data_IF_580239184230
#
_entry.id   IF_580239184230
#
_cell.length_a   1.000
_cell.length_b   1.000
_cell.length_c   1.000
_cell.angle_alpha   90.00
_cell.angle_beta   90.00
_cell.angle_gamma   90.00
#
_symmetry.space_group_name_H-M   'P 1'
#
loop_
_entity.id
_entity.type
_entity.pdbx_description
1 polymer ?
#
# COMPACT_ATOMS: atom_id res chain seq x y z
N UNK A 1 1.14 3.45 -1.12
CA UNK A 1 0.67 4.46 -1.10
C UNK A 1 -0.83 4.73 -0.41
N UNK A 2 -1.42 5.95 0.32
CA UNK A 2 -1.92 6.09 1.13
C UNK A 2 -3.70 5.52 0.63
N UNK A 3 -4.54 4.78 1.40
CA UNK A 3 -5.36 4.07 1.14
C UNK A 3 -6.35 4.90 0.18
N UNK A 4 -6.26 6.41 0.72
CA UNK A 4 -7.36 7.65 0.43
C UNK A 4 -7.36 7.33 -1.33
N UNK A 5 -6.38 7.20 -1.87
CA UNK A 5 -6.23 6.88 -3.41
C UNK A 5 -6.29 5.12 -3.92
N UNK A 6 -6.93 4.50 -3.38
CA UNK A 6 -7.33 3.06 -3.77
C UNK A 6 -8.30 2.88 -5.06
N UNK A 7 -7.94 2.52 -5.69
CA UNK A 7 -8.57 2.83 -7.34
C UNK A 7 -8.47 4.14 -8.42
N UNK A 8 -7.44 4.72 -7.45
CA UNK A 8 -7.35 6.26 -8.06
C UNK A 8 -6.25 6.28 -9.05
N UNK A 9 -6.04 6.91 -10.27
CA UNK A 9 -4.64 7.02 -10.86
C UNK A 9 -3.53 8.28 -9.80
N UNK A 10 -2.17 7.71 -10.03
CA UNK A 10 -1.24 8.58 -8.99
C UNK A 10 -0.21 9.08 -9.96
N UNK A 11 0.78 9.79 -9.80
CA UNK A 11 1.64 10.09 -10.64
C UNK A 11 2.89 9.90 -9.41
N UNK A 12 4.08 8.87 -10.13
CA UNK A 12 5.25 8.89 -9.57
C UNK A 12 6.24 9.46 -10.24
N UNK A 13 6.76 10.11 -9.17
CA UNK A 13 8.36 11.13 -9.84
C UNK A 13 9.69 10.47 -8.96
N UNK A 14 11.25 9.96 -9.63
CA UNK A 14 12.18 9.46 -9.08
C UNK A 14 13.02 10.55 -9.34
N UNK A 15 13.63 11.25 -8.47
CA UNK A 15 15.20 11.94 -8.44
C UNK A 15 16.02 11.17 -8.19
N UNK A 16 17.06 11.78 -8.60
CA UNK A 16 18.70 10.85 -8.71
C UNK A 16 18.97 11.00 -7.60
N UNK A 17 18.87 11.38 -6.27
CA UNK A 17 18.96 11.26 -4.93
C UNK A 17 18.13 10.45 -4.45
N UNK A 18 17.50 9.00 -4.78
CA UNK A 18 16.64 8.09 -4.46
C UNK A 18 15.38 8.45 -3.81
N UNK A 19 15.15 9.74 -4.11
CA UNK A 19 13.60 9.99 -3.33
C UNK A 19 12.81 9.94 -4.12
N UNK A 20 11.83 8.77 -3.70
CA UNK A 20 10.06 8.57 -4.69
C UNK A 20 8.89 9.39 -4.21
N UNK A 21 8.84 10.00 -4.89
CA UNK A 21 7.27 11.41 -4.54
C UNK A 21 6.16 11.02 -5.07
N UNK A 22 4.88 11.01 -4.54
CA UNK A 22 3.46 10.20 -5.07
C UNK A 22 2.80 11.66 -4.78
N UNK A 23 1.87 11.21 -6.08
CA UNK A 23 1.43 12.82 -6.29
C UNK A 23 -0.03 12.26 -6.78
N UNK A 24 -1.36 12.98 -6.13
CA UNK A 24 -2.54 12.75 -6.45
C UNK A 24 -3.03 14.46 -7.06
N UNK A 25 -3.75 14.48 -8.09
CA UNK A 25 -3.55 15.70 -9.04
C UNK A 25 -3.11 16.96 -8.62
N UNK A 26 -1.63 16.65 -9.04
CA UNK A 26 -0.52 17.81 -8.81
C UNK A 26 -0.15 17.68 -6.83
N UNK A 27 -0.94 17.46 -6.48
CA UNK A 27 -0.67 17.43 -4.21
C UNK A 27 0.37 16.11 -4.37
N UNK A 28 1.47 16.48 -3.31
CA UNK A 28 2.18 15.45 -2.65
C UNK A 28 1.53 15.01 -1.21
N UNK A 29 1.50 13.62 -1.89
CA UNK A 29 0.67 12.80 -0.91
C UNK A 29 1.28 11.65 -0.24
N UNK A 30 2.45 11.33 -0.73
CA UNK A 30 3.81 10.43 0.72
C UNK A 30 5.08 11.01 -0.80
N UNK A 31 5.75 10.59 0.40
CA UNK A 31 7.44 10.67 -0.04
C UNK A 31 7.91 9.42 0.50
N UNK A 32 9.38 8.59 -0.40
CA UNK A 32 9.90 7.70 0.50
C UNK A 32 10.99 7.30 -0.23
N UNK A 33 12.45 6.77 0.45
CA UNK A 33 13.74 6.92 0.19
C UNK A 33 13.45 5.44 -0.69
N UNK A 34 13.87 5.59 -1.82
CA UNK A 34 13.80 3.79 -2.55
C UNK A 34 15.27 3.46 -1.52
N UNK A 35 14.64 1.77 -1.17
CA UNK A 35 15.56 0.92 -1.21
C UNK A 35 16.16 0.05 -2.01
N UNK A 36 17.82 -0.41 -1.77
CA UNK A 36 17.63 -1.38 -2.95
C UNK A 36 16.79 -2.85 -3.35
N UNK A 37 17.32 -3.14 -4.27
CA UNK A 37 15.61 -4.27 -4.61
C UNK A 37 16.02 -5.56 -3.90
N UNK A 38 17.30 -5.82 -3.36
CA UNK A 38 17.82 -6.65 -2.43
C UNK A 38 16.92 -6.85 -1.16
N UNK A 39 16.48 -5.65 -0.53
CA UNK A 39 15.34 -5.37 0.59
C UNK A 39 14.23 -5.77 -0.13
N UNK A 40 13.74 -6.07 -1.18
CA UNK A 40 12.18 -6.39 -1.60
C UNK A 40 11.39 -5.24 -1.13
N UNK A 41 9.93 -5.79 -1.56
CA UNK A 41 8.97 -5.22 -1.33
C UNK A 41 8.61 -3.98 0.34
N UNK A 42 8.41 -2.96 -0.11
CA UNK A 42 8.14 -2.21 0.93
C UNK A 42 7.05 -1.80 1.32
N UNK A 43 6.24 -1.81 2.58
CA UNK A 43 4.98 -1.49 2.63
C UNK A 43 5.39 0.07 4.01
N UNK A 44 3.85 0.97 4.34
CA UNK A 44 4.08 1.84 5.08
C UNK A 44 3.09 1.39 5.66
N UNK A 45 3.20 0.65 7.26
CA UNK A 45 1.79 0.26 8.10
C UNK A 45 0.38 1.55 7.97
N UNK A 46 1.02 2.67 7.98
CA UNK A 46 0.33 3.90 8.23
C UNK A 46 -0.69 4.33 7.32
N UNK A 47 -0.39 3.91 5.96
CA UNK A 47 -0.57 4.02 4.65
C UNK A 47 -2.46 3.10 4.57
N UNK A 48 -2.26 1.73 5.60
CA UNK A 48 -2.98 0.95 5.27
C UNK A 48 -3.72 0.74 6.99
N UNK A 49 -3.51 1.69 7.50
CA UNK A 49 -4.39 1.57 9.00
C UNK A 49 -5.66 1.94 9.30
N UNK A 50 -5.97 2.88 8.38
CA UNK A 50 -8.07 2.75 8.25
C UNK A 50 -8.69 1.78 7.22
N UNK A 51 -8.01 1.50 6.61
CA UNK A 51 -8.48 -0.07 5.65
C UNK A 51 -8.32 -1.39 6.87
N UNK A 52 -7.38 -1.27 7.12
CA UNK A 52 -7.45 -2.43 8.28
C UNK A 52 -7.99 -2.34 9.11
N UNK A 53 -8.51 -1.28 9.49
CA UNK A 53 -9.85 -0.53 10.78
C UNK A 53 -11.23 -1.23 9.83
N UNK A 54 -11.13 -0.69 8.84
CA UNK A 54 -12.46 -1.40 8.24
C UNK A 54 -12.91 -2.55 7.84
N UNK A 55 -11.44 -3.06 7.37
CA UNK A 55 -11.95 -4.84 7.12
C UNK A 55 -11.91 -5.95 8.57
N UNK A 56 -11.04 -5.10 9.89
CA UNK A 56 -11.20 -5.93 11.15
C UNK A 56 -12.38 -6.80 11.19
N UNK A 57 -13.69 -6.44 10.54
CA UNK A 57 -15.03 -6.79 10.79
C UNK A 57 -14.90 -8.33 9.99
N UNK A 58 -13.71 -8.66 9.74
CA UNK A 58 -13.66 -10.40 8.64
C UNK A 58 -13.86 -11.13 9.50
N UNK A 59 -14.94 -11.84 9.25
CA UNK A 59 -14.97 -12.98 10.14
C UNK A 59 -13.94 -14.09 10.25
N UNK A 60 -13.09 -14.75 11.31
CA UNK A 60 -12.18 -14.99 11.03
C UNK A 60 -12.75 -16.86 11.32
N UNK A 61 -12.73 -17.23 9.76
CA UNK A 61 -12.76 -18.86 9.95
C UNK A 61 -11.75 -19.22 9.96
N UNK A 62 -11.64 -20.52 9.91
CA UNK A 62 -10.83 -21.45 9.76
C UNK A 62 -10.76 -22.30 8.43
N UNK A 63 -8.97 -22.26 8.31
CA UNK A 63 -8.85 -22.72 6.86
C UNK A 63 -9.38 -23.93 6.59
N UNK A 64 -9.70 -24.45 7.17
CA UNK A 64 -10.65 -25.87 6.57
C UNK A 64 -12.00 -25.79 5.91
N UNK A 65 -12.31 -24.26 6.45
CA UNK A 65 -13.68 -23.91 5.33
C UNK A 65 -13.56 -23.74 4.08
N UNK A 66 -12.63 -23.44 3.75
CA UNK A 66 -12.36 -22.93 2.37
C UNK A 66 -11.35 -24.14 1.49
N UNK A 67 -11.36 -25.48 1.99
CA UNK A 67 -10.87 -26.88 1.33
C UNK A 67 -11.90 -27.43 0.68
N UNK A 68 -13.09 -27.06 0.36
CA UNK A 68 -13.97 -27.93 -0.27
C UNK A 68 -14.52 -27.62 -1.83
N UNK A 69 -13.45 -26.73 -2.14
CA UNK A 69 -12.99 -26.64 -3.50
C UNK A 69 -12.03 -26.86 -4.83
N UNK A 70 -11.68 -28.41 -4.35
CA UNK A 70 -10.35 -29.03 -5.15
C UNK A 70 -10.91 -30.30 -5.53
#
# INVERSE_FOLDING_TARGET
>A
VPEALCGQPVSIRISLDDELRIYSNERLVASHRLCSASSGWQTVPEHHAPLWQQVSQVEHRPLSAYEELL
#
